data_IF_962657366240
#
_entry.id   IF_962657366240
#
_cell.length_a   1.000
_cell.length_b   1.000
_cell.length_c   1.000
_cell.angle_alpha   90.00
_cell.angle_beta   90.00
_cell.angle_gamma   90.00
#
_symmetry.space_group_name_H-M   'P 1'
#
loop_
_entity.id
_entity.type
_entity.pdbx_description
1 polymer ?
#
# COMPACT_ATOMS: atom_id res chain seq x y z
N UNK A 1 2.87 29.78 -31.64
CA UNK A 1 2.19 29.29 -29.97
C UNK A 1 1.54 27.74 -30.13
N UNK A 2 2.22 27.34 -29.60
CA UNK A 2 1.62 25.88 -29.72
C UNK A 2 0.27 25.71 -28.66
N UNK A 3 -0.62 25.41 -29.23
CA UNK A 3 -2.14 25.43 -28.33
C UNK A 3 -2.12 23.98 -27.75
N UNK A 4 -1.74 24.15 -26.69
CA UNK A 4 -1.67 23.17 -25.66
C UNK A 4 -3.08 22.69 -25.59
N UNK A 5 -3.56 21.35 -26.00
CA UNK A 5 -4.67 21.05 -26.46
C UNK A 5 -5.52 20.28 -24.90
N UNK A 6 -6.38 21.29 -24.41
CA UNK A 6 -6.72 21.08 -22.81
C UNK A 6 -7.44 19.23 -22.81
N UNK A 7 -6.61 18.78 -23.16
CA UNK A 7 -6.78 17.40 -22.55
C UNK A 7 -7.56 17.54 -21.36
N UNK A 8 -8.98 16.76 -21.85
CA UNK A 8 -10.14 16.38 -21.06
C UNK A 8 -9.53 15.49 -19.44
N UNK A 9 -9.78 16.22 -18.43
CA UNK A 9 -8.96 15.85 -16.63
C UNK A 9 -9.68 14.51 -16.51
N UNK A 10 -8.73 13.34 -16.16
CA UNK A 10 -9.10 11.99 -16.11
C UNK A 10 -9.96 12.31 -14.98
N UNK A 11 -10.81 11.38 -15.19
CA UNK A 11 -12.18 11.27 -13.87
C UNK A 11 -11.47 11.35 -12.51
N UNK A 12 -10.70 10.48 -11.77
CA UNK A 12 -10.39 10.49 -11.01
C UNK A 12 -9.53 11.77 -10.10
N UNK A 13 -9.10 12.80 -11.36
CA UNK A 13 -8.70 13.77 -11.08
C UNK A 13 -9.92 15.38 -10.65
N UNK A 14 -11.05 14.54 -11.48
CA UNK A 14 -12.35 15.54 -11.51
C UNK A 14 -12.29 15.04 -9.65
N UNK A 15 -12.76 13.64 -9.66
CA UNK A 15 -12.95 13.97 -8.36
C UNK A 15 -12.47 14.00 -7.06
N UNK A 16 -10.95 13.87 -7.49
CA UNK A 16 -10.04 14.60 -6.04
C UNK A 16 -10.35 16.28 -6.23
N UNK A 17 -10.62 17.10 -6.94
CA UNK A 17 -11.11 18.35 -6.80
C UNK A 17 -12.55 18.91 -6.46
N UNK A 18 -13.23 17.72 -6.65
CA UNK A 18 -14.59 17.65 -6.02
C UNK A 18 -14.42 17.69 -4.56
N UNK A 19 -13.94 16.33 -4.60
CA UNK A 19 -13.84 16.06 -2.77
C UNK A 19 -13.26 17.41 -1.92
N UNK A 20 -11.59 17.81 -2.73
CA UNK A 20 -11.38 18.96 -1.82
C UNK A 20 -12.15 19.89 -2.17
N UNK A 21 -12.94 20.40 -2.58
CA UNK A 21 -14.39 21.56 -2.55
C UNK A 21 -15.16 21.42 -1.47
N UNK A 22 -15.15 20.26 -1.77
CA UNK A 22 -16.65 19.56 -0.89
C UNK A 22 -15.58 18.80 0.81
N UNK A 23 -14.99 19.82 1.44
CA UNK A 23 -14.36 18.73 2.58
C UNK A 23 -14.68 18.04 3.45
N UNK A 24 -15.88 18.82 3.81
CA UNK A 24 -16.94 17.66 4.72
C UNK A 24 -17.24 16.33 4.36
N UNK A 25 -17.70 16.48 2.78
CA UNK A 25 -17.99 15.13 2.44
C UNK A 25 -17.17 14.18 2.24
N UNK A 26 -15.37 15.14 1.70
CA UNK A 26 -14.40 13.84 1.71
C UNK A 26 -14.05 13.04 3.30
N UNK A 27 -14.62 14.34 4.22
CA UNK A 27 -14.05 13.52 5.61
C UNK A 27 -14.90 12.64 5.87
N UNK A 28 -16.44 12.32 5.58
CA UNK A 28 -16.88 11.42 5.68
C UNK A 28 -16.87 10.39 5.05
N UNK A 29 -16.46 10.75 3.99
CA UNK A 29 -15.62 9.51 2.66
C UNK A 29 -15.11 9.18 3.40
N UNK A 30 -13.55 9.61 3.90
CA UNK A 30 -12.33 9.20 4.40
C UNK A 30 -13.18 8.15 6.01
N UNK A 31 -13.56 8.79 6.64
CA UNK A 31 -14.53 7.62 7.83
C UNK A 31 -14.99 6.64 7.13
N UNK A 32 -15.87 6.40 6.81
CA UNK A 32 -16.65 5.68 5.54
C UNK A 32 -15.67 4.32 5.49
N UNK A 33 -15.00 4.51 4.83
CA UNK A 33 -13.74 3.75 4.45
C UNK A 33 -12.97 3.33 5.52
N UNK A 34 -12.75 3.64 6.45
CA UNK A 34 -12.10 3.39 7.75
C UNK A 34 -12.91 2.48 8.74
N UNK A 35 -14.64 2.57 8.48
CA UNK A 35 -14.91 1.97 9.29
C UNK A 35 -15.32 0.66 8.32
N UNK A 36 -15.96 0.81 7.09
CA UNK A 36 -15.41 -0.55 6.57
C UNK A 36 -14.77 -1.03 5.84
N UNK A 37 -13.70 -0.47 6.41
CA UNK A 37 -12.24 -1.61 6.07
C UNK A 37 -11.94 -2.55 7.37
N UNK A 38 -12.44 -1.74 8.45
CA UNK A 38 -12.85 -2.60 9.75
C UNK A 38 -13.57 -3.40 9.65
N UNK A 39 -14.67 -3.56 9.33
CA UNK A 39 -15.70 -4.07 9.09
C UNK A 39 -15.44 -5.12 8.01
N UNK A 40 -14.98 -5.20 6.88
CA UNK A 40 -14.54 -6.13 6.00
C UNK A 40 -13.44 -7.39 6.91
N UNK A 41 -12.81 -6.62 7.58
CA UNK A 41 -11.41 -7.19 7.98
C UNK A 41 -11.93 -8.08 8.66
N UNK A 42 -12.99 -7.70 9.66
CA UNK A 42 -13.59 -8.31 10.93
C UNK A 42 -14.22 -9.35 10.07
N UNK A 43 -15.10 -9.61 9.37
CA UNK A 43 -15.68 -10.77 8.31
C UNK A 43 -14.83 -11.44 8.03
N UNK A 44 -13.88 -10.95 7.32
CA UNK A 44 -12.63 -12.10 7.00
C UNK A 44 -12.28 -13.02 8.01
N UNK A 45 -11.43 -11.91 8.81
CA UNK A 45 -10.77 -12.94 10.21
C UNK A 45 -11.82 -13.81 10.43
N UNK A 46 -13.60 -13.16 10.78
CA UNK A 46 -14.25 -14.02 11.22
C UNK A 46 -14.86 -15.44 10.20
N UNK A 47 -14.70 -15.36 9.31
CA UNK A 47 -15.04 -16.26 8.31
C UNK A 47 -13.74 -17.88 8.65
N UNK A 48 -12.19 -17.22 8.61
CA UNK A 48 -11.24 -17.77 8.89
C UNK A 48 -11.09 -18.39 10.31
N UNK A 49 -11.44 -17.59 11.41
CA UNK A 49 -11.31 -18.17 12.45
C UNK A 49 -11.92 -19.39 13.08
N UNK A 50 -13.40 -19.88 12.25
CA UNK A 50 -13.61 -21.31 12.37
C UNK A 50 -12.15 -22.57 12.14
N UNK A 51 -11.55 -22.23 11.75
CA UNK A 51 -10.77 -23.19 11.46
C UNK A 51 -9.27 -22.41 12.39
N UNK A 52 -9.56 -21.88 13.46
CA UNK A 52 -8.36 -21.49 14.15
C UNK A 52 -8.52 -21.43 15.97
N UNK A 53 -7.66 -21.70 16.74
CA UNK A 53 -8.16 -22.16 18.44
C UNK A 53 -8.46 -20.01 19.04
N UNK A 54 -8.22 -19.25 18.26
CA UNK A 54 -8.05 -18.11 19.04
C UNK A 54 -8.12 -17.12 17.24
N UNK A 55 -8.75 -16.02 17.80
CA UNK A 55 -8.53 -14.91 16.70
C UNK A 55 -7.57 -14.00 16.43
N UNK A 56 -6.47 -13.64 17.63
CA UNK A 56 -5.53 -13.64 17.92
C UNK A 56 -4.07 -14.02 16.40
N UNK A 57 -4.28 -15.30 16.23
CA UNK A 57 -3.80 -15.77 14.90
C UNK A 57 -4.17 -14.88 13.43
N UNK A 58 -5.25 -14.16 13.58
CA UNK A 58 -5.65 -13.36 12.40
C UNK A 58 -5.58 -12.00 12.28
N UNK A 59 -4.64 -11.74 14.12
CA UNK A 59 -4.41 -10.32 14.19
C UNK A 59 -3.84 -9.86 12.60
N UNK A 60 -2.39 -10.17 12.30
CA UNK A 60 -1.86 -9.65 11.30
C UNK A 60 -2.16 -9.80 9.98
N UNK A 61 -3.27 -10.66 9.69
CA UNK A 61 -4.10 -10.47 8.32
C UNK A 61 -5.50 -9.57 8.63
N UNK A 62 -6.25 -9.20 9.87
CA UNK A 62 -7.13 -7.92 9.82
C UNK A 62 -6.38 -6.80 9.62
N UNK A 63 -5.23 -6.61 10.44
CA UNK A 63 -4.65 -5.05 10.27
C UNK A 63 -4.12 -4.67 8.82
N UNK A 64 -3.43 -5.75 8.29
CA UNK A 64 -2.98 -5.58 6.57
C UNK A 64 -3.79 -5.37 5.67
N UNK A 65 -5.40 -6.07 5.99
CA UNK A 65 -6.69 -6.14 5.23
C UNK A 65 -7.25 -4.79 5.54
N UNK A 66 -6.99 -4.36 6.23
CA UNK A 66 -7.66 -2.80 6.99
C UNK A 66 -6.77 -1.64 6.48
N UNK A 67 -5.13 -1.92 6.45
CA UNK A 67 -4.25 -1.48 5.86
C UNK A 67 -4.40 -1.08 3.80
N UNK A 68 -5.00 -2.23 3.44
CA UNK A 68 -4.72 -2.49 2.10
C UNK A 68 -6.26 -1.51 1.54
N UNK A 69 -7.45 -2.02 2.04
CA UNK A 69 -8.13 -1.23 1.73
C UNK A 69 -8.19 0.56 1.77
N UNK A 70 -7.54 0.89 3.10
CA UNK A 70 -7.72 2.72 3.33
C UNK A 70 -6.48 2.51 2.29
N UNK A 71 -5.38 2.18 1.82
CA UNK A 71 -3.88 2.39 1.29
C UNK A 71 -4.47 2.25 -0.41
N UNK A 72 -5.73 1.42 -0.96
CA UNK A 72 -6.08 1.77 -1.97
C UNK A 72 -7.09 2.49 -2.41
N UNK A 73 -8.16 3.02 -0.95
CA UNK A 73 -8.77 4.24 -1.23
C UNK A 73 -7.85 5.39 -1.60
N UNK A 74 -6.82 6.03 -0.80
CA UNK A 74 -6.00 7.00 -0.69
C UNK A 74 -5.21 7.00 -2.11
N UNK A 75 -4.83 6.01 -2.97
CA UNK A 75 -3.88 5.69 -3.81
C UNK A 75 -4.90 5.99 -5.03
N UNK A 76 -6.30 5.64 -5.17
CA UNK A 76 -7.38 5.84 -6.13
C UNK A 76 -7.96 7.34 -5.55
N UNK A 77 -8.53 8.15 -4.49
CA UNK A 77 -9.03 9.24 -4.66
C UNK A 77 -8.47 10.63 -4.03
N UNK A 78 -7.36 10.11 -3.09
CA UNK A 78 -6.80 11.33 -2.36
C UNK A 78 -5.15 11.74 -3.30
N UNK A 79 -4.81 11.00 -3.92
CA UNK A 79 -3.67 11.60 -4.17
C UNK A 79 -3.03 12.38 -5.71
N UNK A 80 -3.27 13.42 -5.80
CA UNK A 80 -2.90 13.88 -7.49
C UNK A 80 -1.47 13.76 -7.63
N UNK A 81 -0.57 12.86 -7.29
CA UNK A 81 1.16 12.80 -7.71
C UNK A 81 0.83 12.22 -8.68
N UNK A 82 2.14 11.76 -9.57
CA UNK A 82 2.53 10.34 -10.56
C UNK A 82 2.26 9.42 -10.14
N UNK A 83 1.69 8.60 -10.87
CA UNK A 83 1.34 7.03 -11.37
C UNK A 83 2.42 6.76 -9.90
N UNK A 84 3.71 6.55 -10.66
CA UNK A 84 4.95 5.51 -9.78
C UNK A 84 4.76 5.98 -8.78
N UNK A 85 5.01 7.13 -8.12
CA UNK A 85 5.51 7.64 -6.87
C UNK A 85 4.04 7.30 -5.94
N UNK A 86 2.72 7.33 -6.47
CA UNK A 86 1.59 6.69 -5.47
C UNK A 86 1.56 5.52 -5.23
N UNK A 87 2.02 4.55 -6.63
CA UNK A 87 2.64 2.97 -5.94
C UNK A 87 3.74 2.87 -5.24
N UNK A 88 5.00 3.71 -4.72
CA UNK A 88 6.28 3.88 -4.31
C UNK A 88 5.39 4.24 -2.70
N UNK A 89 4.65 4.62 -2.84
CA UNK A 89 4.42 5.14 -1.37
C UNK A 89 3.21 4.30 -0.69
N UNK A 90 2.47 3.56 -1.49
CA UNK A 90 1.76 2.21 -0.96
C UNK A 90 2.26 1.24 -0.64
N UNK A 91 3.53 0.67 -1.70
CA UNK A 91 4.50 -0.31 -1.17
C UNK A 91 4.93 0.15 -0.26
N UNK A 92 5.91 1.36 0.05
CA UNK A 92 6.39 1.54 1.50
C UNK A 92 5.67 1.70 2.63
N UNK A 93 4.47 1.93 2.67
CA UNK A 93 3.74 1.48 3.80
C UNK A 93 3.45 -0.20 4.51
N UNK A 94 3.36 -1.03 3.24
CA UNK A 94 3.34 -2.51 3.45
C UNK A 94 4.66 -2.84 3.65
N UNK A 95 5.65 -2.58 3.04
CA UNK A 95 7.40 -3.00 3.60
C UNK A 95 7.72 -2.57 5.27
N UNK A 96 7.37 -1.21 5.23
CA UNK A 96 7.79 -0.80 6.75
C UNK A 96 6.52 -1.39 7.84
N UNK A 97 5.57 -1.08 7.09
CA UNK A 97 4.69 -1.51 8.57
C UNK A 97 4.94 -3.16 8.79
N UNK A 98 4.73 -4.24 8.01
CA UNK A 98 5.24 -5.47 8.08
C UNK A 98 6.46 -5.36 8.71
N UNK A 99 7.35 -4.79 7.85
CA UNK A 99 8.98 -5.18 8.50
C UNK A 99 9.18 -4.55 9.71
N UNK A 100 8.48 -3.55 10.40
CA UNK A 100 8.74 -3.19 11.64
C UNK A 100 7.66 -4.05 12.37
N UNK A 101 6.44 -3.77 11.82
CA UNK A 101 5.55 -5.07 13.06
C UNK A 101 5.54 -6.23 13.36
N UNK A 102 6.46 -7.06 12.09
CA UNK A 102 6.80 -8.50 12.52
C UNK A 102 7.60 -8.66 13.69
N UNK A 103 9.30 -8.08 13.51
CA UNK A 103 9.42 -8.59 14.98
C UNK A 103 9.20 -8.35 16.17
N UNK A 104 8.62 -7.44 16.13
CA UNK A 104 7.71 -6.55 17.45
C UNK A 104 6.72 -7.82 17.71
N UNK A 105 6.33 -7.44 17.04
CA UNK A 105 5.18 -9.17 17.27
C UNK A 105 5.75 -10.24 17.40
N UNK A 106 6.54 -10.97 17.02
CA UNK A 106 7.43 -12.13 16.96
C UNK A 106 7.72 -11.96 18.72
N UNK A 107 8.84 -11.07 19.04
CA UNK A 107 9.20 -10.99 20.21
C UNK A 107 8.51 -10.50 21.31
N UNK A 108 8.13 -9.74 21.20
CA UNK A 108 7.33 -8.75 22.09
C UNK A 108 5.42 -8.77 22.38
N UNK A 109 5.37 -9.04 21.24
CA UNK A 109 3.53 -9.68 21.18
C UNK A 109 2.90 -8.07 21.17
N UNK A 110 1.91 -7.65 21.03
CA UNK A 110 1.12 -6.61 20.51
C UNK A 110 0.36 -6.50 22.00
N UNK A 111 0.34 -6.29 22.77
CA UNK A 111 0.02 -6.12 24.30
C UNK A 111 -0.43 -4.35 24.81
N UNK A 112 -0.82 -4.13 24.04
CA UNK A 112 -0.97 -2.51 24.05
C UNK A 112 -1.94 -2.46 24.73
N UNK A 113 -3.18 -2.75 24.23
CA UNK A 113 -4.33 -2.83 24.88
C UNK A 113 -4.93 -3.69 25.70
N UNK A 114 -4.36 -3.04 27.18
CA UNK A 114 -4.70 -3.99 28.22
C UNK A 114 -3.98 -4.79 29.43
N UNK A 115 -4.09 -4.64 30.55
CA UNK A 115 -4.01 -5.40 31.64
C UNK A 115 -4.55 -6.82 31.92
N UNK A 116 -5.54 -6.66 31.25
CA UNK A 116 -6.33 -8.28 31.01
C UNK A 116 -5.61 -8.93 29.78
N UNK A 117 -5.08 -10.44 31.04
CA UNK A 117 -4.24 -11.52 30.27
C UNK A 117 -5.32 -12.23 28.86
N UNK A 118 -6.76 -12.21 28.64
CA UNK A 118 -7.73 -12.50 27.76
C UNK A 118 -7.54 -11.75 26.07
N UNK A 119 -7.52 -10.60 26.17
CA UNK A 119 -7.59 -9.52 25.20
C UNK A 119 -5.34 -9.10 24.93
N UNK A 120 -4.90 -9.98 25.12
CA UNK A 120 -3.17 -9.63 24.58
C UNK A 120 -3.09 -10.43 23.49
N UNK A 121 -2.28 -9.72 22.38
CA UNK A 121 -1.85 -10.23 21.70
C UNK A 121 -0.48 -10.85 22.29
N UNK A 122 -0.52 -12.27 22.08
CA UNK A 122 0.64 -12.69 22.64
C UNK A 122 1.99 -12.59 21.26
N UNK A 123 2.97 -12.48 22.19
CA UNK A 123 4.26 -13.19 21.54
C UNK A 123 4.14 -13.92 20.41
N UNK A 124 4.47 -14.09 19.20
CA UNK A 124 4.12 -15.20 18.08
C UNK A 124 5.10 -16.28 18.57
N UNK A 125 6.13 -15.94 19.40
CA UNK A 125 6.71 -17.53 19.99
C UNK A 125 6.20 -17.91 20.84
N UNK A 126 5.61 -17.25 22.00
CA UNK A 126 4.37 -18.09 22.65
C UNK A 126 3.21 -18.40 22.46
N UNK A 127 2.82 -18.26 21.23
CA UNK A 127 1.79 -19.06 21.10
C UNK A 127 1.72 -20.65 20.12
N UNK A 128 1.00 -21.18 20.35
CA UNK A 128 0.73 -22.28 19.77
C UNK A 128 1.65 -23.22 18.32
N UNK A 129 2.64 -23.54 18.47
CA UNK A 129 3.47 -23.95 17.20
C UNK A 129 2.55 -24.57 16.14
N UNK A 130 1.42 -25.48 16.55
CA UNK A 130 0.45 -25.74 15.68
C UNK A 130 -0.04 -24.45 14.67
N UNK A 131 -0.06 -23.33 14.77
CA UNK A 131 -0.95 -22.19 14.03
C UNK A 131 -0.32 -20.98 13.91
N UNK A 132 1.22 -21.28 14.76
CA UNK A 132 2.24 -19.86 14.50
C UNK A 132 2.42 -19.40 12.95
N UNK A 133 2.29 -20.51 12.16
CA UNK A 133 2.51 -20.25 11.16
C UNK A 133 1.47 -19.24 10.09
N UNK A 134 0.64 -19.09 10.48
CA UNK A 134 -0.65 -18.36 10.30
C UNK A 134 -0.31 -16.72 10.25
N UNK A 135 0.14 -16.18 11.29
CA UNK A 135 0.56 -14.53 11.89
C UNK A 135 1.72 -14.73 10.85
N UNK A 136 2.68 -15.56 10.59
CA UNK A 136 4.13 -15.26 9.99
C UNK A 136 3.78 -15.28 8.78
N UNK A 137 3.23 -16.11 7.82
CA UNK A 137 2.69 -16.20 6.40
C UNK A 137 2.04 -15.00 6.37
N UNK A 138 0.79 -14.53 7.10
CA UNK A 138 0.54 -13.13 7.28
C UNK A 138 1.24 -12.31 6.62
N UNK A 139 2.02 -11.51 7.57
CA UNK A 139 2.92 -10.94 7.34
C UNK A 139 4.49 -10.87 6.62
N UNK A 140 4.28 -11.92 6.17
CA UNK A 140 5.36 -12.04 4.87
C UNK A 140 4.55 -11.82 3.57
N UNK A 141 3.45 -12.22 3.26
CA UNK A 141 2.70 -12.25 1.83
C UNK A 141 2.27 -10.64 2.11
N UNK A 142 2.53 -10.13 3.08
CA UNK A 142 1.50 -8.41 2.70
C UNK A 142 3.14 -7.91 2.70
N UNK A 143 4.25 -8.26 3.34
CA UNK A 143 5.27 -7.51 3.16
C UNK A 143 5.88 -8.15 1.65
N UNK A 144 5.97 -9.04 1.09
CA UNK A 144 6.29 -9.59 -0.36
C UNK A 144 5.63 -8.84 -1.32
N UNK A 145 4.08 -8.78 -1.33
CA UNK A 145 3.19 -7.93 -1.78
C UNK A 145 4.23 -6.17 -1.84
N UNK A 146 4.40 -5.82 -0.92
CA UNK A 146 5.00 -4.30 -1.21
C UNK A 146 6.52 -4.52 -1.56
N UNK A 147 7.41 -5.23 -1.20
CA UNK A 147 8.48 -5.46 -1.66
C UNK A 147 8.05 -5.93 -3.30
N UNK A 148 6.99 -6.79 -3.94
CA UNK A 148 6.98 -6.70 -5.14
C UNK A 148 6.80 -5.84 -6.00
N UNK A 149 5.73 -4.44 -5.77
CA UNK A 149 5.41 -3.58 -6.46
C UNK A 149 6.55 -2.72 -5.89
N UNK A 150 7.21 -2.33 -5.29
CA UNK A 150 8.62 -1.68 -5.23
C UNK A 150 9.44 -2.07 -6.39
N UNK A 151 9.31 -3.60 -6.47
CA UNK A 151 10.48 -3.58 -7.58
C UNK A 151 10.25 -3.54 -9.04
N UNK A 152 8.68 -3.32 -9.02
CA UNK A 152 8.37 -3.51 -10.41
C UNK A 152 8.13 -2.01 -10.99
N UNK A 153 8.26 -0.83 -9.97
CA UNK A 153 8.56 0.40 -9.83
C UNK A 153 9.77 0.97 -10.22
N UNK A 154 10.88 0.32 -9.79
CA UNK A 154 12.41 0.41 -10.21
C UNK A 154 12.30 0.15 -11.01
N UNK A 155 11.82 -1.20 -11.28
CA UNK A 155 12.51 -2.00 -13.05
C UNK A 155 11.50 -0.83 -14.32
N UNK A 156 10.37 -0.26 -13.87
CA UNK A 156 9.92 0.43 -15.11
C UNK A 156 11.07 1.99 -14.83
N UNK A 157 11.17 2.69 -13.69
CA UNK A 157 12.04 3.66 -13.78
C UNK A 157 13.29 3.85 -14.23
N UNK A 158 13.56 2.74 -14.32
CA UNK A 158 14.96 2.31 -14.84
C UNK A 158 14.47 1.98 -16.16
N UNK A 159 13.75 1.46 -16.99
CA UNK A 159 13.66 1.23 -18.23
C UNK A 159 12.94 2.81 -19.17
N UNK A 160 12.59 3.35 -18.36
CA UNK A 160 12.25 4.93 -18.75
C UNK A 160 13.12 5.92 -18.44
N UNK A 161 14.13 5.64 -17.81
CA UNK A 161 15.67 6.29 -17.43
C UNK A 161 16.47 5.80 -19.37
N UNK A 162 16.53 4.62 -19.43
CA UNK A 162 17.19 4.41 -20.39
C UNK A 162 16.89 4.59 -21.81
N UNK A 163 15.43 4.69 -21.95
CA UNK A 163 14.70 5.59 -23.05
C UNK A 163 14.69 6.84 -23.21
N UNK A 164 15.03 7.63 -22.28
CA UNK A 164 15.51 9.35 -22.39
C UNK A 164 16.99 9.36 -23.03
N UNK A 165 17.29 8.13 -22.12
CA UNK A 165 18.98 8.13 -22.15
C UNK A 165 19.26 7.76 -24.13
N UNK A 166 18.53 6.66 -24.28
CA UNK A 166 18.75 6.67 -26.10
C UNK A 166 17.99 7.81 -26.83
N UNK A 167 17.64 8.45 -26.24
CA UNK A 167 16.59 9.47 -27.09
C UNK A 167 17.79 11.36 -27.01
N UNK A 168 18.20 11.74 -25.77
CA UNK A 168 19.09 12.16 -25.88
C UNK A 168 20.37 11.72 -26.64
N UNK A 169 20.98 10.36 -26.77
CA UNK A 169 22.21 10.04 -27.64
C UNK A 169 21.71 10.26 -29.02
N UNK A 170 20.49 10.14 -29.52
CA UNK A 170 19.76 10.35 -30.85
C UNK A 170 19.69 11.43 -31.36
N UNK A 171 19.48 12.58 -30.64
CA UNK A 171 19.39 14.03 -30.86
C UNK A 171 20.67 14.96 -30.99
N UNK A 172 21.98 14.15 -30.27
CA UNK A 172 22.91 14.64 -30.07
C UNK A 172 23.61 14.29 -31.21
N UNK A 173 23.30 12.96 -31.90
CA UNK A 173 24.24 12.77 -33.54
C UNK A 173 22.92 13.09 -34.10
N UNK A 174 21.47 13.44 -34.18
CA UNK A 174 21.49 13.97 -35.70
C UNK A 174 21.41 15.60 -35.25
N UNK A 175 22.43 16.49 -34.56
CA UNK A 175 22.84 17.48 -33.76
C UNK A 175 24.15 17.67 -35.05
N UNK A 176 24.87 16.60 -34.13
CA UNK A 176 26.00 16.49 -35.09
C UNK A 176 26.43 16.69 -36.75
N UNK A 177 25.57 15.92 -37.20
CA UNK A 177 25.48 15.82 -38.69
C UNK A 177 24.81 16.92 -38.97
N UNK A 178 23.97 17.82 -38.60
CA UNK A 178 23.51 18.88 -39.23
C UNK A 178 24.33 20.36 -39.24
N UNK A 179 25.90 20.08 -38.45
CA UNK A 179 26.74 20.81 -38.20
C UNK A 179 27.95 20.47 -39.11
N UNK A 180 28.11 19.60 -39.60
CA UNK A 180 29.26 19.53 -40.37
C UNK A 180 28.96 19.51 -41.83
N UNK A 181 27.53 19.96 -42.40
CA UNK A 181 27.38 20.37 -43.92
C UNK A 181 27.02 21.86 -43.73
#
# INVERSE_FOLDING_TARGET
MKYKTKEKPSWTKRIFLWMERHRRIGQLLDTSVLFGSMFVSFLAASYISYLLPNINYLSPLSFNLILLILSTYFLVFRFSSDKLQKWRYFSWGFIGFNGLLFPFHLLVGLNWLGRRKSTNFPPIISMDPAYVWVPIVSYLFFFFLGLGIMLLIIRIEKSRRRRKWNERLRDKRRSNNRTDK
#
